data_IF_395597304066
#
_entry.id   IF_395597304066
#
_cell.length_a   1.000
_cell.length_b   1.000
_cell.length_c   1.000
_cell.angle_alpha   90.00
_cell.angle_beta   90.00
_cell.angle_gamma   90.00
#
_symmetry.space_group_name_H-M   'P 1'
#
loop_
_entity.id
_entity.type
_entity.pdbx_description
1 polymer ?
#
# COMPACT_ATOMS: atom_id res chain seq x y z
N UNK A 1 -17.87 12.31 -12.20
CA UNK A 1 -16.54 12.98 -11.69
C UNK A 1 -15.74 12.84 -12.68
N UNK A 2 -14.62 13.44 -12.55
CA UNK A 2 -13.13 12.98 -14.12
C UNK A 2 -12.63 11.70 -13.26
N UNK A 3 -12.43 10.81 -13.95
CA UNK A 3 -12.00 9.26 -13.70
C UNK A 3 -10.16 10.03 -13.91
N UNK A 4 -9.37 9.17 -13.21
CA UNK A 4 -8.14 8.93 -12.70
C UNK A 4 -7.77 7.23 -13.07
N UNK A 5 -6.98 6.71 -14.04
CA UNK A 5 -5.77 5.84 -13.74
C UNK A 5 -4.79 5.58 -13.41
N UNK A 6 -4.65 4.99 -12.14
CA UNK A 6 -3.45 4.54 -11.39
C UNK A 6 -2.73 3.76 -11.66
N UNK A 7 -1.67 2.93 -12.43
CA UNK A 7 -1.85 1.83 -12.65
C UNK A 7 -2.13 0.92 -13.88
N UNK A 8 -2.93 -0.06 -12.88
CA UNK A 8 -4.54 -0.81 -13.52
C UNK A 8 -5.32 -0.09 -12.90
N UNK A 9 -5.93 0.48 -11.55
CA UNK A 9 -6.80 0.65 -11.14
C UNK A 9 -7.43 2.05 -11.67
N UNK A 10 -8.85 2.01 -12.06
CA UNK A 10 -9.19 3.46 -12.13
C UNK A 10 -10.04 3.46 -10.94
N UNK A 11 -10.18 4.84 -10.81
CA UNK A 11 -10.81 5.13 -9.60
C UNK A 11 -11.30 6.90 -10.46
N UNK A 12 -13.08 6.80 -9.76
CA UNK A 12 -13.80 7.46 -10.08
C UNK A 12 -14.65 7.01 -11.46
N UNK A 13 -15.05 5.74 -11.69
CA UNK A 13 -15.72 4.94 -12.63
C UNK A 13 -15.45 4.09 -11.46
N UNK A 14 -17.07 2.76 -12.24
CA UNK A 14 -17.61 1.68 -11.53
C UNK A 14 -17.89 1.45 -10.11
N UNK A 15 -17.64 0.22 -9.66
CA UNK A 15 -17.76 0.27 -8.49
C UNK A 15 -16.68 0.85 -7.18
N UNK A 16 -17.01 1.20 -6.33
CA UNK A 16 -16.18 1.88 -5.22
C UNK A 16 -15.25 0.88 -5.02
N UNK A 17 -14.22 1.39 -4.89
CA UNK A 17 -12.63 1.07 -4.46
C UNK A 17 -12.61 1.00 -2.91
N UNK A 18 -12.07 -0.22 -2.34
CA UNK A 18 -11.88 -0.14 -1.03
C UNK A 18 -9.97 0.03 -0.86
N UNK A 19 -10.29 1.13 -0.01
CA UNK A 19 -9.07 1.54 0.97
C UNK A 19 -8.47 0.82 2.12
N UNK A 20 -7.46 0.16 2.40
CA UNK A 20 -7.18 -0.08 3.42
C UNK A 20 -5.51 0.49 4.06
N UNK A 21 -5.77 1.58 4.98
CA UNK A 21 -4.63 2.09 6.03
C UNK A 21 -4.42 1.05 6.96
N UNK A 22 -2.73 0.75 6.60
CA UNK A 22 -1.77 0.09 7.35
C UNK A 22 -0.65 0.79 8.22
N UNK A 23 -0.40 1.08 9.22
CA UNK A 23 0.27 2.15 10.20
C UNK A 23 1.26 0.70 10.61
N UNK A 24 2.30 0.91 10.76
CA UNK A 24 3.75 0.37 11.55
C UNK A 24 4.81 0.96 11.37
N UNK A 25 5.71 -0.24 11.44
CA UNK A 25 7.25 -0.26 10.93
C UNK A 25 7.56 -0.83 10.07
N UNK A 26 8.31 -0.28 8.92
CA UNK A 26 8.94 -0.85 7.88
C UNK A 26 9.68 -2.32 8.44
N UNK A 27 8.64 -3.47 7.96
CA UNK A 27 9.09 -4.72 8.72
C UNK A 27 8.37 -6.01 8.15
N UNK A 28 8.74 -7.34 8.30
CA UNK A 28 8.46 -8.23 7.47
C UNK A 28 6.94 -8.61 8.02
N UNK A 29 6.32 -8.05 8.51
CA UNK A 29 5.15 -7.97 9.24
C UNK A 29 4.38 -6.88 8.75
N UNK A 30 4.48 -6.05 8.35
CA UNK A 30 3.94 -5.11 7.14
C UNK A 30 3.62 -6.00 5.79
N UNK A 31 4.75 -6.86 5.29
CA UNK A 31 4.51 -7.71 4.58
C UNK A 31 3.09 -8.50 4.31
N UNK A 32 3.20 -9.60 5.51
CA UNK A 32 2.55 -10.28 5.72
C UNK A 32 1.05 -9.64 6.10
N UNK A 33 0.72 -8.26 6.53
CA UNK A 33 -0.20 -8.00 6.57
C UNK A 33 -1.11 -7.49 5.55
N UNK A 34 0.02 -6.83 4.33
CA UNK A 34 -0.41 -6.91 3.40
C UNK A 34 -0.95 -7.61 2.39
N UNK A 35 -0.44 -9.47 2.47
CA UNK A 35 -0.81 -10.53 1.90
C UNK A 35 -2.23 -10.74 2.25
N UNK A 36 -2.22 -10.41 3.47
CA UNK A 36 -3.77 -10.97 4.26
C UNK A 36 -4.33 -10.21 4.20
N UNK A 37 -4.48 -8.66 3.72
CA UNK A 37 -5.58 -7.28 3.40
C UNK A 37 -5.34 -7.63 1.98
N UNK A 38 -4.68 -8.02 0.84
CA UNK A 38 -4.98 -7.91 -0.41
C UNK A 38 -5.69 -9.46 -0.63
N UNK A 39 -6.05 -10.52 0.48
CA UNK A 39 -6.46 -11.79 0.16
C UNK A 39 -7.79 -11.56 0.58
N UNK A 40 -8.18 -10.37 1.29
CA UNK A 40 -9.90 -9.90 1.84
C UNK A 40 -10.36 -8.92 0.91
N UNK A 41 -10.09 -8.65 -0.82
CA UNK A 41 -10.15 -7.80 -1.68
C UNK A 41 -10.10 -6.84 -1.22
N UNK A 42 -8.86 -5.82 -0.64
CA UNK A 42 -8.70 -4.64 -0.72
C UNK A 42 -8.21 -4.14 -2.31
N UNK A 43 -8.40 -3.15 -3.08
CA UNK A 43 -8.16 -2.91 -3.97
C UNK A 43 -6.36 -2.05 -3.78
N UNK A 44 -6.41 -1.11 -2.99
CA UNK A 44 -5.39 -0.51 -2.41
C UNK A 44 -5.05 -0.75 -0.93
N UNK A 45 -4.03 -0.97 -0.80
CA UNK A 45 -3.17 -0.27 0.75
C UNK A 45 -2.65 0.40 1.10
N UNK A 46 -2.72 0.94 1.92
CA UNK A 46 -2.08 2.69 2.38
C UNK A 46 -1.38 2.54 3.48
N UNK A 47 0.05 2.68 3.56
CA UNK A 47 1.15 2.07 4.15
C UNK A 47 1.44 3.57 4.81
N UNK A 48 1.04 3.94 5.66
CA UNK A 48 2.04 4.75 7.17
C UNK A 48 3.09 4.34 8.07
N UNK A 49 3.93 5.10 7.98
CA UNK A 49 5.12 4.32 8.15
C UNK A 49 5.96 5.61 8.75
N UNK A 50 6.68 5.70 9.89
CA UNK A 50 7.71 6.60 10.20
C UNK A 50 9.15 6.04 9.87
N UNK A 51 8.91 7.19 8.71
CA UNK A 51 10.71 6.63 8.34
C UNK A 51 11.82 6.92 9.28
N UNK A 52 12.82 7.25 10.25
CA UNK A 52 13.48 7.86 10.48
C UNK A 52 15.03 7.85 10.11
N UNK A 53 15.38 7.13 9.14
CA UNK A 53 17.11 6.43 9.15
C UNK A 53 16.86 6.03 7.17
N UNK A 54 17.58 6.20 6.53
CA UNK A 54 17.67 5.84 5.08
C UNK A 54 17.85 3.93 4.82
N UNK A 55 17.91 3.55 5.78
CA UNK A 55 17.64 2.13 5.85
C UNK A 55 16.20 1.68 6.14
N UNK A 56 15.40 2.83 6.84
CA UNK A 56 13.65 2.39 6.62
C UNK A 56 13.24 2.51 5.23
N UNK A 57 13.96 3.22 4.52
CA UNK A 57 13.54 3.68 3.39
C UNK A 57 13.93 2.08 2.37
N UNK A 58 15.32 1.83 2.90
CA UNK A 58 15.37 0.63 1.90
C UNK A 58 14.49 -0.66 2.04
N UNK A 59 14.75 -0.72 3.44
CA UNK A 59 13.95 -1.64 3.85
C UNK A 59 11.73 -1.69 3.23
N UNK A 60 11.65 -0.67 3.34
CA UNK A 60 10.25 -0.03 2.58
C UNK A 60 10.10 -0.61 1.20
N UNK A 61 11.28 -0.01 0.85
CA UNK A 61 11.78 -0.43 -0.90
C UNK A 61 11.56 -1.95 -1.63
N UNK A 62 12.89 -2.63 -0.49
CA UNK A 62 12.09 -4.00 -0.56
C UNK A 62 11.05 -4.80 -0.42
N UNK A 63 10.69 -4.56 0.96
CA UNK A 63 8.95 -5.03 1.25
C UNK A 63 8.12 -4.35 -0.30
N UNK A 64 8.05 -3.20 -0.61
CA UNK A 64 7.39 -3.01 -1.41
C UNK A 64 7.29 -3.85 -2.92
N UNK A 65 8.74 -4.11 -3.03
CA UNK A 65 9.05 -5.01 -4.57
C UNK A 65 8.83 -6.50 -4.41
N UNK A 66 8.11 -6.55 -3.29
CA UNK A 66 7.63 -8.33 -2.88
C UNK A 66 6.05 -8.23 -2.98
N UNK A 67 5.31 -7.06 -2.44
CA UNK A 67 4.35 -7.17 -2.55
C UNK A 67 3.73 -6.59 -3.95
N UNK A 68 2.79 -7.30 -4.54
CA UNK A 68 1.91 -7.69 -6.17
C UNK A 68 0.88 -6.61 -5.88
N UNK A 69 0.40 -6.35 -5.04
CA UNK A 69 -0.74 -4.80 -4.49
C UNK A 69 -0.15 -3.36 -4.78
N UNK A 70 -1.06 -2.75 -4.94
CA UNK A 70 -1.13 -1.17 -5.24
C UNK A 70 -1.02 -0.64 -4.08
N UNK A 71 0.16 -0.18 -4.10
CA UNK A 71 0.74 0.77 -2.27
C UNK A 71 0.66 2.39 -2.72
N UNK A 72 -0.45 2.68 -1.51
CA UNK A 72 0.61 4.59 -1.18
C UNK A 72 1.27 4.27 -0.25
N UNK A 73 2.05 4.90 -0.35
CA UNK A 73 3.05 5.65 1.00
C UNK A 73 2.57 7.24 1.24
N UNK A 74 2.74 6.83 2.82
CA UNK A 74 2.44 8.40 2.79
C UNK A 74 3.11 8.22 4.53
N UNK A 75 4.01 9.26 4.93
CA UNK A 75 4.53 9.80 6.18
C UNK A 75 3.64 10.22 7.02
N UNK A 76 3.58 9.84 7.79
CA UNK A 76 2.62 10.49 9.02
C UNK A 76 4.04 12.01 9.46
#
# INVERSE_FOLDING_TARGET
>A
MKTVKVMNIVVGDGIPKLVVPMVGKASQELIEETKIVANYGADICKIAVMLNTTTDVLTLLDATNEMQIFLLIAQL
#
